data_IF_448881369041
#
_entry.id   IF_448881369041
#
_cell.length_a   1.000
_cell.length_b   1.000
_cell.length_c   1.000
_cell.angle_alpha   90.00
_cell.angle_beta   90.00
_cell.angle_gamma   90.00
#
_symmetry.space_group_name_H-M   'P 1'
#
loop_
_entity.id
_entity.type
_entity.pdbx_description
1 polymer ?
#
# COMPACT_ATOMS: atom_id res chain seq x y z
N UNK A 1 -10.72 31.62 -12.99
CA UNK A 1 -10.74 29.96 -12.45
C UNK A 1 -9.51 29.55 -13.33
N UNK A 2 -9.54 29.06 -11.61
CA UNK A 2 -8.23 28.77 -11.36
C UNK A 2 -7.35 27.47 -11.32
N UNK A 3 -5.95 27.46 -12.14
CA UNK A 3 -5.69 26.61 -12.99
C UNK A 3 -4.96 25.40 -11.48
N UNK A 4 -5.21 25.83 -10.49
CA UNK A 4 -4.42 25.33 -9.31
C UNK A 4 -5.33 23.25 -9.42
N UNK A 5 -6.46 23.04 -9.64
CA UNK A 5 -7.36 22.12 -9.52
C UNK A 5 -7.15 21.07 -10.81
N UNK A 6 -6.25 21.43 -11.79
CA UNK A 6 -5.79 20.79 -12.67
C UNK A 6 -4.23 19.24 -12.31
N UNK A 7 -3.97 20.04 -11.48
CA UNK A 7 -2.75 19.14 -10.92
C UNK A 7 -3.07 18.18 -9.75
N UNK A 8 -4.62 18.04 -9.50
CA UNK A 8 -5.02 17.15 -8.26
C UNK A 8 -5.02 15.74 -8.78
N UNK A 9 -5.20 15.63 -10.02
CA UNK A 9 -5.79 14.43 -11.09
C UNK A 9 -4.02 14.09 -11.95
N UNK A 10 -3.04 14.54 -11.79
CA UNK A 10 -1.65 14.48 -12.28
C UNK A 10 -1.07 13.47 -11.82
N UNK A 11 -1.17 12.49 -10.72
CA UNK A 11 -0.20 11.64 -9.66
C UNK A 11 -0.91 10.16 -10.20
N UNK A 12 -2.32 10.29 -11.09
CA UNK A 12 -2.87 9.38 -11.80
C UNK A 12 -2.81 9.05 -12.98
N UNK A 13 -1.82 9.59 -13.49
CA UNK A 13 -2.35 9.45 -15.04
C UNK A 13 -0.43 9.46 -15.24
N UNK A 14 -0.06 7.62 -15.54
CA UNK A 14 0.88 6.72 -16.05
C UNK A 14 0.53 5.59 -16.42
N UNK A 15 -0.85 5.53 -16.99
CA UNK A 15 -1.25 4.00 -17.32
C UNK A 15 -2.07 4.42 -18.73
N UNK A 16 -2.59 5.77 -18.79
CA UNK A 16 -3.20 6.15 -20.23
C UNK A 16 -2.51 6.12 -21.83
N UNK A 17 -1.42 5.75 -21.51
CA UNK A 17 -0.60 5.78 -23.11
C UNK A 17 -0.16 4.60 -23.33
N UNK A 18 -1.35 3.84 -23.99
CA UNK A 18 -0.76 2.49 -25.00
C UNK A 18 -1.78 3.39 -26.02
N UNK A 19 -0.96 3.16 -27.51
CA UNK A 19 -1.62 3.34 -28.68
C UNK A 19 -2.72 1.96 -29.06
N UNK A 20 -3.70 2.30 -28.93
CA UNK A 20 -4.33 0.77 -29.33
C UNK A 20 -5.90 0.16 -28.39
N UNK A 21 -6.19 0.99 -27.18
CA UNK A 21 -7.31 0.44 -26.50
C UNK A 21 -8.71 0.94 -27.21
N UNK A 22 -8.89 -0.08 -28.09
CA UNK A 22 -10.50 -0.42 -28.00
C UNK A 22 -11.55 -0.98 -27.09
N UNK A 23 -12.24 -0.03 -26.86
CA UNK A 23 -13.43 -0.60 -25.46
C UNK A 23 -14.27 -1.48 -25.64
N UNK A 24 -14.38 -2.77 -25.40
CA UNK A 24 -14.93 -3.85 -25.46
C UNK A 24 -16.46 -3.19 -24.65
N UNK A 25 -17.27 -3.04 -25.50
CA UNK A 25 -19.11 -2.95 -25.18
C UNK A 25 -19.27 -4.40 -24.40
N UNK A 26 -19.44 -4.84 -23.49
CA UNK A 26 -20.22 -6.08 -23.37
C UNK A 26 -21.58 -5.80 -22.84
N UNK A 27 -22.89 -4.97 -23.36
CA UNK A 27 -23.97 -5.32 -22.51
C UNK A 27 -25.10 -6.58 -22.07
N UNK A 28 -25.27 -6.19 -20.85
CA UNK A 28 -25.63 -7.06 -20.68
C UNK A 28 -25.18 -7.68 -19.09
N UNK A 29 -24.71 -7.15 -17.93
CA UNK A 29 -23.96 -7.79 -16.78
C UNK A 29 -24.38 -7.34 -15.68
N UNK A 30 -24.40 -8.04 -14.41
CA UNK A 30 -24.73 -7.59 -13.19
C UNK A 30 -23.60 -6.00 -12.89
N UNK A 31 -24.24 -4.99 -12.37
CA UNK A 31 -24.01 -3.83 -12.70
C UNK A 31 -21.97 -4.06 -11.32
N UNK A 32 -20.71 -3.84 -11.97
CA UNK A 32 -19.89 -4.41 -10.94
C UNK A 32 -19.72 -3.41 -9.86
N UNK A 33 -19.20 -3.35 -8.50
CA UNK A 33 -18.66 -2.53 -8.02
C UNK A 33 -17.44 -2.22 -7.69
N UNK A 34 -16.91 -1.74 -6.83
CA UNK A 34 -15.39 -1.89 -6.28
C UNK A 34 -14.76 -2.17 -4.90
N UNK A 35 -14.07 -2.80 -5.21
CA UNK A 35 -13.07 -3.24 -3.63
C UNK A 35 -11.93 -2.78 -3.71
N UNK A 36 -12.21 -1.66 -2.18
CA UNK A 36 -10.82 -1.24 -1.79
C UNK A 36 -10.06 -1.43 -0.57
N UNK A 37 -8.64 -2.21 -1.23
CA UNK A 37 -7.73 -2.59 -0.16
C UNK A 37 -6.98 -2.06 0.48
N UNK A 38 -6.74 -1.74 1.61
CA UNK A 38 -5.26 -1.42 2.17
C UNK A 38 -4.58 -2.77 2.22
N UNK A 39 -3.06 -2.41 2.19
CA UNK A 39 -2.21 -3.89 2.38
C UNK A 39 -1.63 -4.04 3.57
N UNK A 40 -0.93 -3.02 4.43
CA UNK A 40 -0.27 -3.63 5.94
C UNK A 40 -1.05 -3.95 7.12
N UNK A 41 -0.56 -5.31 7.07
CA UNK A 41 -2.03 -6.05 8.53
C UNK A 41 -3.43 -6.35 7.86
N UNK A 42 -3.58 -5.70 6.40
CA UNK A 42 -5.10 -5.90 6.06
C UNK A 42 -4.80 -7.35 5.18
N UNK A 43 -3.77 -7.05 4.29
CA UNK A 43 -3.96 -7.91 2.75
C UNK A 43 -2.45 -9.00 3.46
N UNK A 44 -1.64 -8.72 4.19
CA UNK A 44 -0.44 -9.55 4.52
C UNK A 44 -0.06 -9.34 5.88
N UNK A 45 0.33 -9.82 7.02
CA UNK A 45 0.72 -9.41 7.95
C UNK A 45 1.78 -8.43 8.78
N UNK A 46 2.34 -8.22 7.77
CA UNK A 46 3.52 -7.14 7.67
C UNK A 46 3.07 -5.31 7.64
N UNK A 47 3.84 -5.01 7.98
CA UNK A 47 4.20 -3.08 7.81
C UNK A 47 5.49 -3.56 6.74
N UNK A 48 4.70 -3.08 5.52
CA UNK A 48 5.89 -3.62 4.57
C UNK A 48 7.13 -2.41 4.62
N UNK A 49 7.23 -1.12 4.83
CA UNK A 49 7.89 -0.36 5.33
C UNK A 49 9.04 -0.75 6.14
N UNK A 50 8.63 -1.44 7.44
CA UNK A 50 9.50 -2.00 8.48
C UNK A 50 10.04 -2.83 7.86
N UNK A 51 9.53 -4.38 6.77
CA UNK A 51 10.00 -5.09 6.79
C UNK A 51 11.12 -4.46 5.60
N UNK A 52 11.21 -3.83 4.78
CA UNK A 52 12.03 -2.90 3.89
C UNK A 52 13.12 -2.75 4.61
N UNK A 53 13.27 -1.83 5.76
CA UNK A 53 13.88 -1.39 6.96
C UNK A 53 14.95 -2.25 7.54
N UNK A 54 14.52 -3.59 7.82
CA UNK A 54 14.87 -4.51 8.49
C UNK A 54 15.84 -5.51 7.17
N UNK A 55 15.54 -5.35 6.05
CA UNK A 55 16.40 -6.12 5.62
C UNK A 55 17.56 -4.69 5.00
N UNK A 56 16.95 -3.54 4.62
CA UNK A 56 18.11 -2.68 4.87
C UNK A 56 19.65 -2.76 5.97
N UNK A 57 18.64 -3.06 6.99
CA UNK A 57 20.00 -2.91 8.50
C UNK A 57 20.75 -3.80 7.87
N UNK A 58 20.04 -5.62 7.71
CA UNK A 58 20.52 -6.51 7.46
C UNK A 58 21.89 -6.69 6.66
N UNK A 59 21.42 -5.63 5.47
CA UNK A 59 22.66 -5.42 4.52
C UNK A 59 23.41 -4.40 4.35
N UNK A 60 23.53 -3.63 5.28
CA UNK A 60 24.41 -2.53 5.96
C UNK A 60 23.65 -1.23 5.24
N UNK A 61 23.00 -1.35 4.34
CA UNK A 61 22.06 -0.21 3.47
C UNK A 61 21.21 0.83 4.71
N UNK A 62 21.08 0.55 6.01
CA UNK A 62 20.21 1.31 6.83
C UNK A 62 21.40 1.28 8.31
N UNK A 63 21.18 2.29 8.54
CA UNK A 63 21.82 2.46 10.41
C UNK A 63 20.72 2.37 10.91
N UNK A 64 21.44 1.59 12.04
CA UNK A 64 19.88 1.21 13.25
C UNK A 64 20.14 2.18 13.81
N UNK A 65 20.06 3.70 14.20
CA UNK A 65 19.77 5.29 14.53
C UNK A 65 18.59 5.37 13.54
N UNK A 66 18.62 5.35 12.35
CA UNK A 66 17.72 5.04 11.31
C UNK A 66 16.51 5.21 11.54
N UNK A 67 16.85 3.75 12.17
CA UNK A 67 15.42 2.82 12.00
C UNK A 67 15.06 2.87 13.66
N UNK A 68 15.63 3.61 14.66
CA UNK A 68 14.87 4.23 15.98
C UNK A 68 14.35 4.85 15.76
N UNK A 69 14.53 5.94 14.73
CA UNK A 69 13.54 7.29 14.78
C UNK A 69 12.49 6.76 13.91
N UNK A 70 12.49 5.48 12.90
CA UNK A 70 11.09 5.22 12.39
C UNK A 70 10.42 4.63 13.85
N UNK A 71 10.45 3.25 14.56
CA UNK A 71 10.27 3.21 15.67
C UNK A 71 9.61 3.83 16.24
N UNK A 72 10.51 5.30 16.90
CA UNK A 72 10.30 6.06 17.51
C UNK A 72 8.63 7.27 17.17
N UNK A 73 8.75 7.43 16.04
CA UNK A 73 7.62 8.23 15.59
C UNK A 73 6.36 7.07 15.53
N UNK A 74 6.75 6.10 15.36
CA UNK A 74 5.59 4.77 15.22
C UNK A 74 4.96 5.15 16.71
N UNK A 75 5.92 4.67 18.00
CA UNK A 75 5.58 4.93 19.31
C UNK A 75 4.54 5.74 19.84
N UNK A 76 5.52 6.77 19.22
CA UNK A 76 4.94 8.49 19.63
C UNK A 76 3.32 8.40 19.28
N UNK A 77 3.05 8.15 17.84
CA UNK A 77 1.86 7.78 17.80
C UNK A 77 1.00 7.13 18.27
N UNK A 78 1.77 5.74 18.36
CA UNK A 78 0.44 4.68 19.09
C UNK A 78 0.08 5.62 20.21
N UNK A 79 1.21 6.29 21.29
CA UNK A 79 1.12 7.10 22.36
C UNK A 79 -0.09 8.47 22.78
N UNK A 80 -0.76 8.57 21.33
CA UNK A 80 -0.77 10.05 20.97
C UNK A 80 -0.09 11.10 21.40
N UNK A 81 0.66 11.10 21.05
CA UNK A 81 1.62 12.28 21.81
C UNK A 81 2.10 12.97 20.09
N UNK A 82 1.78 12.72 19.46
CA UNK A 82 2.17 13.47 18.04
C UNK A 82 0.86 13.25 17.27
N UNK A 83 -0.07 14.09 16.86
CA UNK A 83 -1.03 14.97 16.12
C UNK A 83 -0.75 14.37 14.73
N UNK A 84 -0.11 15.30 14.18
CA UNK A 84 1.04 15.26 12.58
C UNK A 84 1.77 14.04 12.49
N UNK A 85 0.89 13.10 11.99
CA UNK A 85 1.52 11.67 11.39
C UNK A 85 2.27 11.86 10.66
N UNK A 86 1.25 12.76 9.17
CA UNK A 86 1.85 13.21 8.24
C UNK A 86 3.10 13.65 8.07
N UNK A 87 3.56 15.10 9.04
CA UNK A 87 4.21 15.58 8.81
C UNK A 87 5.60 14.40 9.36
N UNK A 88 5.29 13.45 10.64
CA UNK A 88 6.33 12.44 10.76
C UNK A 88 6.59 11.55 10.11
N UNK A 89 5.61 11.03 9.11
CA UNK A 89 5.59 9.68 8.15
C UNK A 89 6.39 10.77 7.11
N UNK A 90 6.69 11.93 6.79
CA UNK A 90 7.42 12.49 5.71
C UNK A 90 8.73 12.60 5.86
N UNK A 91 8.81 13.38 7.03
CA UNK A 91 10.06 13.33 7.69
C UNK A 91 10.95 11.41 7.71
N UNK A 92 10.52 10.83 8.07
CA UNK A 92 10.57 9.71 8.21
C UNK A 92 11.22 9.05 6.18
N UNK A 93 10.20 9.26 5.74
CA UNK A 93 10.78 8.79 4.05
C UNK A 93 11.75 9.83 3.63
N UNK A 94 11.53 11.08 3.92
CA UNK A 94 12.78 11.91 3.61
C UNK A 94 14.46 11.54 4.42
N UNK A 95 14.43 11.15 5.46
CA UNK A 95 15.75 10.64 5.91
C UNK A 95 16.31 9.29 5.61
N UNK A 96 15.03 8.39 5.09
CA UNK A 96 15.26 7.16 4.22
C UNK A 96 16.03 7.28 3.15
N UNK A 97 14.96 7.83 2.02
CA UNK A 97 15.37 8.17 1.23
C UNK A 97 15.80 8.85 0.20
N UNK A 98 16.14 10.44 0.91
CA UNK A 98 16.77 11.35 -0.15
C UNK A 98 17.92 11.03 -0.56
N UNK A 99 18.30 11.30 -1.54
CA UNK A 99 19.90 10.97 -2.01
C UNK A 99 20.02 9.21 -2.55
N UNK A 100 18.93 8.72 -2.25
CA UNK A 100 19.29 7.39 -2.93
C UNK A 100 18.82 7.15 -4.38
N UNK A 101 19.73 6.43 -5.04
CA UNK A 101 19.05 5.68 -6.54
C UNK A 101 17.80 4.71 -6.50
N UNK A 102 17.06 5.44 -7.41
CA UNK A 102 15.32 4.94 -7.30
C UNK A 102 15.69 3.58 -7.90
N UNK A 103 16.15 3.29 -9.30
CA UNK A 103 16.25 1.90 -10.02
C UNK A 103 16.92 0.38 -8.42
N UNK A 104 18.22 0.65 -8.14
CA UNK A 104 18.17 0.01 -7.23
C UNK A 104 17.13 -0.39 -6.19
N UNK A 105 16.82 1.04 -5.72
CA UNK A 105 15.54 0.37 -4.35
C UNK A 105 14.35 0.08 -5.33
N UNK A 106 13.99 -0.16 -6.11
CA UNK A 106 12.79 -0.73 -6.58
C UNK A 106 13.19 -2.44 -7.28
N UNK A 107 14.28 -2.59 -7.36
CA UNK A 107 14.66 -3.88 -7.40
C UNK A 107 15.18 -4.80 -5.75
N UNK A 108 15.60 -3.82 -5.11
CA UNK A 108 15.60 -4.24 -4.00
C UNK A 108 14.04 -4.78 -3.37
N UNK A 109 13.27 -4.33 -3.51
CA UNK A 109 12.02 -4.53 -3.59
C UNK A 109 10.95 -5.24 -4.04
N UNK A 110 11.28 -5.26 -5.57
CA UNK A 110 10.70 -6.57 -6.27
C UNK A 110 11.66 -8.14 -5.81
N UNK A 111 12.90 -8.07 -5.73
CA UNK A 111 13.34 -9.22 -5.19
C UNK A 111 13.09 -9.63 -3.97
N UNK A 112 12.63 -9.38 -2.54
CA UNK A 112 11.75 -9.21 -1.16
C UNK A 112 10.88 -9.57 -1.46
N UNK A 113 10.15 -8.73 -2.55
CA UNK A 113 8.38 -9.01 -3.04
C UNK A 113 8.40 -10.61 -3.62
N UNK A 114 9.03 -11.33 -4.47
CA UNK A 114 9.51 -12.14 -4.56
C UNK A 114 10.17 -13.86 -3.89
N UNK A 115 11.24 -12.82 -3.19
CA UNK A 115 10.97 -14.46 -2.43
C UNK A 115 10.71 -14.66 -0.96
N UNK A 116 10.13 -13.69 -0.56
CA UNK A 116 9.32 -13.50 0.49
C UNK A 116 8.08 -12.79 0.78
N UNK A 117 7.94 -11.62 0.48
CA UNK A 117 6.38 -11.05 0.85
C UNK A 117 4.88 -11.45 -0.18
N UNK A 118 5.44 -12.48 -1.43
CA UNK A 118 4.04 -12.37 -2.16
C UNK A 118 3.66 -14.47 -1.28
N UNK A 119 4.57 -14.91 -0.81
CA UNK A 119 4.30 -15.69 0.08
C UNK A 119 3.34 -15.40 1.39
N UNK A 120 3.37 -14.28 2.34
CA UNK A 120 2.61 -14.00 3.38
C UNK A 120 1.60 -13.19 3.36
N UNK A 121 0.67 -13.07 2.01
CA UNK A 121 -0.47 -12.84 2.49
C UNK A 121 -1.52 -13.44 2.88
N UNK A 122 -2.48 -13.36 4.20
CA UNK A 122 -3.28 -13.98 4.16
C UNK A 122 -3.94 -14.70 2.90
N UNK A 123 -4.25 -15.95 3.17
CA UNK A 123 -4.60 -16.71 1.69
C UNK A 123 -6.61 -16.40 1.92
N UNK A 124 -6.94 -16.08 3.18
CA UNK A 124 -8.75 -15.51 2.79
C UNK A 124 -8.57 -14.20 2.39
N UNK A 125 -7.34 -13.28 2.50
CA UNK A 125 -7.93 -11.92 1.77
C UNK A 125 -7.90 -12.12 -0.28
N UNK A 126 -6.39 -13.28 -0.35
CA UNK A 126 -6.45 -13.47 -1.76
C UNK A 126 -7.91 -14.28 -2.55
N UNK A 127 -8.20 -15.32 -1.29
CA UNK A 127 -9.55 -15.95 -1.77
C UNK A 127 -10.81 -14.76 -2.01
N UNK A 128 -10.47 -13.44 -0.89
CA UNK A 128 -12.02 -12.45 -0.76
C UNK A 128 -11.12 -11.30 -2.34
N UNK A 129 -10.04 -10.88 -2.44
CA UNK A 129 -10.11 -10.46 -4.14
C UNK A 129 -10.66 -11.44 -5.14
N UNK A 130 -10.09 -12.86 -5.41
CA UNK A 130 -10.74 -13.98 -6.35
C UNK A 130 -12.28 -13.59 -6.15
N UNK A 131 -12.78 -13.16 -5.07
CA UNK A 131 -14.32 -13.43 -5.24
C UNK A 131 -14.92 -12.08 -5.55
N UNK A 132 -14.50 -10.80 -5.54
CA UNK A 132 -14.60 -9.28 -6.00
C UNK A 132 -14.30 -9.84 -7.86
N UNK A 133 -12.93 -10.31 -7.81
CA UNK A 133 -12.58 -10.63 -9.16
C UNK A 133 -13.95 -11.20 -9.91
N UNK A 134 -14.35 -12.62 -9.40
CA UNK A 134 -15.54 -13.04 -10.37
C UNK A 134 -16.61 -12.91 -10.22
N UNK A 135 -16.80 -11.53 -8.97
CA UNK A 135 -18.33 -10.68 -9.07
C UNK A 135 -18.16 -9.72 -10.46
N UNK A 136 -16.69 -9.17 -10.52
CA UNK A 136 -16.78 -8.58 -11.93
C UNK A 136 -16.41 -7.18 -11.05
N UNK A 137 -16.25 -7.22 -9.84
CA UNK A 137 -15.54 -5.83 -9.27
C UNK A 137 -14.10 -5.26 -9.59
N UNK A 138 -14.47 -3.92 -9.50
CA UNK A 138 -12.68 -3.20 -9.65
C UNK A 138 -11.97 -3.59 -8.27
N UNK A 139 -10.99 -4.03 -8.41
CA UNK A 139 -9.93 -4.30 -7.55
C UNK A 139 -9.15 -2.67 -7.13
N UNK A 140 -8.77 -2.72 -6.35
CA UNK A 140 -8.35 -0.63 -5.77
C UNK A 140 -7.33 -1.29 -5.06
N UNK A 141 -5.97 -0.79 -4.72
CA UNK A 141 -5.13 -0.68 -3.13
C UNK A 141 -5.20 0.79 -2.90
N UNK A 142 -5.40 1.01 -1.66
CA UNK A 142 -5.39 2.17 -0.90
C UNK A 142 -4.76 2.00 0.54
N UNK A 143 -3.09 2.71 -0.11
CA UNK A 143 -1.78 2.32 1.32
C UNK A 143 -1.50 3.34 1.66
N UNK A 144 -1.23 3.68 2.76
CA UNK A 144 0.00 4.83 3.03
C UNK A 144 1.29 3.81 2.92
N UNK A 145 1.76 2.97 2.29
CA UNK A 145 2.61 2.25 2.25
C UNK A 145 3.45 3.33 0.81
N UNK A 146 4.44 3.41 0.87
CA UNK A 146 5.70 3.46 -0.19
C UNK A 146 5.17 3.12 -1.66
N UNK A 147 5.10 3.75 -2.53
CA UNK A 147 4.77 3.27 -3.90
C UNK A 147 5.41 1.96 -4.46
N UNK A 148 6.35 1.87 -4.50
CA UNK A 148 7.84 1.12 -4.88
C UNK A 148 7.42 -0.45 -3.91
N UNK A 149 6.53 -0.65 -3.12
CA UNK A 149 5.98 -2.13 -2.29
C UNK A 149 4.68 -1.65 -3.21
N UNK A 150 4.09 -0.94 -2.74
CA UNK A 150 2.46 -0.74 -3.24
C UNK A 150 2.27 -1.27 -4.60
N UNK A 151 2.82 -1.05 -5.19
CA UNK A 151 2.74 -1.25 -6.65
C UNK A 151 3.54 -3.24 -7.06
N UNK A 152 4.00 -3.35 -6.28
CA UNK A 152 4.24 -5.10 -6.57
C UNK A 152 3.14 -5.89 -5.99
N UNK A 153 2.93 -5.38 -5.00
CA UNK A 153 1.07 -5.60 -4.82
C UNK A 153 0.45 -5.37 -5.62
N UNK A 154 0.10 -4.84 -6.25
CA UNK A 154 -1.26 -3.97 -6.79
C UNK A 154 -0.94 -4.87 -8.17
N UNK A 155 0.70 -5.41 -8.75
CA UNK A 155 1.09 -6.13 -9.94
C UNK A 155 0.56 -7.08 -9.61
N UNK A 156 1.04 -7.75 -8.91
CA UNK A 156 0.71 -9.25 -8.03
C UNK A 156 -0.84 -9.66 -7.61
N UNK A 157 -1.77 -8.93 -7.46
CA UNK A 157 -3.14 -8.93 -7.03
C UNK A 157 -3.91 -8.64 -8.55
N UNK A 158 -2.91 -8.18 -9.74
CA UNK A 158 -3.35 -7.96 -10.92
C UNK A 158 -4.32 -6.44 -10.64
N UNK A 159 -4.41 -5.80 -9.75
CA UNK A 159 -5.52 -4.68 -9.72
C UNK A 159 -5.40 -3.51 -10.54
N UNK A 160 -6.34 -2.95 -10.45
CA UNK A 160 -6.82 -1.91 -11.85
C UNK A 160 -6.82 -0.76 -11.62
N UNK A 161 -6.56 -0.31 -10.11
CA UNK A 161 -5.88 1.13 -9.81
C UNK A 161 -4.86 0.35 -8.50
N UNK A 162 -3.70 1.21 -8.14
CA UNK A 162 -2.95 1.78 -6.56
C UNK A 162 -2.79 3.14 -6.75
N UNK A 163 -3.21 3.37 -5.38
CA UNK A 163 -2.94 4.49 -4.45
C UNK A 163 -1.85 4.37 -3.31
N UNK A 164 -0.82 4.76 -3.49
CA UNK A 164 0.14 4.89 -2.37
C UNK A 164 0.96 6.10 -2.22
N UNK A 165 1.54 5.91 -1.30
CA UNK A 165 2.68 7.33 -1.11
C UNK A 165 3.57 7.49 -2.05
N UNK A 166 3.73 8.38 -2.89
CA UNK A 166 4.59 8.60 -3.82
C UNK A 166 5.68 9.40 -3.45
N UNK A 167 6.63 8.88 -3.74
CA UNK A 167 7.98 9.70 -3.29
C UNK A 167 8.60 10.64 -4.64
N UNK A 168 9.23 11.77 -4.69
CA UNK A 168 9.48 12.71 -5.46
C UNK A 168 10.62 11.98 -6.30
N UNK A 169 11.16 11.80 -7.51
CA UNK A 169 12.33 11.58 -8.21
C UNK A 169 12.61 12.81 -8.83
N UNK A 170 14.12 12.81 -8.75
CA UNK A 170 14.76 13.44 -9.73
C UNK A 170 16.53 13.47 -10.19
N UNK A 171 16.32 13.41 -11.13
CA UNK A 171 17.30 12.64 -12.24
C UNK A 171 18.10 11.69 -11.89
N UNK A 172 16.95 10.71 -11.37
CA UNK A 172 17.00 9.49 -11.19
C UNK A 172 17.43 9.22 -9.43
N UNK A 173 17.26 9.72 -8.69
CA UNK A 173 17.52 9.85 -7.20
C UNK A 173 16.36 10.64 -6.73
N UNK A 174 15.67 9.95 -4.96
CA UNK A 174 14.80 10.62 -4.97
C UNK A 174 14.87 11.64 -4.01
N UNK A 175 14.56 12.81 -4.32
CA UNK A 175 14.29 14.13 -3.52
C UNK A 175 14.33 14.22 -1.87
N UNK A 176 13.71 12.96 -1.29
CA UNK A 176 13.18 12.92 -0.05
C UNK A 176 12.25 13.71 0.26
N UNK A 177 11.42 14.17 -0.75
CA UNK A 177 9.72 14.99 -1.16
C UNK A 177 8.99 14.12 -1.15
N UNK A 178 7.56 14.29 -0.33
CA UNK A 178 6.76 13.41 -0.90
C UNK A 178 5.97 13.85 -1.87
N UNK A 179 5.06 12.93 -2.80
CA UNK A 179 4.15 13.96 -3.63
C UNK A 179 2.64 13.99 -3.48
N UNK A 180 2.43 15.07 -3.40
CA UNK A 180 0.65 14.90 -3.11
C UNK A 180 0.33 14.79 -1.15
N UNK A 181 -0.65 14.37 -1.28
CA UNK A 181 -1.42 14.06 0.13
C UNK A 181 -0.90 12.58 0.38
N UNK A 182 -0.97 11.77 1.19
CA UNK A 182 -0.16 10.55 2.23
C UNK A 182 -1.79 9.65 1.50
N UNK A 183 -2.03 8.52 1.36
CA UNK A 183 -3.28 8.22 1.32
C UNK A 183 -3.36 7.35 2.67
N UNK A 184 -3.94 8.19 3.73
CA UNK A 184 -4.09 8.14 4.97
C UNK A 184 -5.43 8.52 5.95
N UNK A 185 -5.93 8.00 6.94
CA UNK A 185 -7.55 8.90 6.92
C UNK A 185 -8.39 9.57 6.27
N UNK A 186 -8.94 10.63 6.27
CA UNK A 186 -9.44 11.27 5.92
C UNK A 186 -8.67 11.10 4.39
N UNK A 187 -7.59 11.06 3.63
CA UNK A 187 -7.36 11.18 2.14
C UNK A 187 -7.39 9.63 1.53
N UNK A 188 -7.66 8.54 2.50
CA UNK A 188 -8.28 7.46 1.91
C UNK A 188 -9.98 7.84 1.37
N UNK A 189 -10.52 7.84 2.55
CA UNK A 189 -12.08 8.31 1.99
C UNK A 189 -12.11 9.25 0.82
N UNK A 190 -11.00 10.51 0.76
CA UNK A 190 -10.99 11.05 -0.61
C UNK A 190 -11.14 9.82 -1.85
N UNK A 191 -10.22 9.49 -2.03
CA UNK A 191 -9.33 8.67 -2.86
C UNK A 191 -10.84 7.96 -3.54
N UNK A 192 -11.38 6.96 -2.28
CA UNK A 192 -12.52 5.79 -2.49
C UNK A 192 -13.77 6.63 -3.45
N UNK A 193 -14.13 7.99 -2.63
CA UNK A 193 -15.14 8.50 -3.75
C UNK A 193 -14.80 9.42 -4.72
N UNK A 194 -13.31 9.59 -5.05
CA UNK A 194 -13.10 10.23 -6.56
C UNK A 194 -13.22 8.71 -7.33
N UNK A 195 -12.39 7.67 -7.25
CA UNK A 195 -12.32 6.72 -7.73
C UNK A 195 -13.89 6.03 -7.96
N UNK A 196 -14.38 5.64 -7.06
CA UNK A 196 -15.98 5.44 -6.99
C UNK A 196 -16.50 6.24 -8.19
N UNK A 197 -16.70 8.13 -8.08
CA UNK A 197 -17.34 8.95 -9.29
C UNK A 197 -16.92 8.92 -10.27
N UNK A 198 -15.30 8.40 -10.82
CA UNK A 198 -14.77 8.01 -11.76
C UNK A 198 -15.22 7.60 -12.84
N UNK A 199 -15.81 5.92 -12.14
CA UNK A 199 -16.16 5.27 -12.58
C UNK A 199 -17.98 5.02 -12.71
N UNK A 200 -18.52 6.28 -12.15
CA UNK A 200 -20.08 6.13 -11.85
C UNK A 200 -20.31 4.90 -10.95
N UNK A 201 -19.76 4.57 -9.91
CA UNK A 201 -20.44 3.51 -9.16
C UNK A 201 -20.44 3.86 -7.50
N UNK A 202 -21.72 3.66 -7.25
CA UNK A 202 -22.34 4.15 -6.20
C UNK A 202 -21.36 3.93 -5.14
N UNK A 203 -21.07 4.63 -4.02
CA UNK A 203 -20.87 3.96 -3.19
C UNK A 203 -21.09 2.43 -1.96
N UNK A 204 -22.81 2.46 -2.61
CA UNK A 204 -23.28 1.52 -1.54
C UNK A 204 -22.86 0.14 -2.21
N UNK A 205 -22.57 0.25 -3.57
CA UNK A 205 -21.83 -0.80 -4.07
C UNK A 205 -20.24 -1.10 -4.27
N UNK A 206 -19.74 -0.58 -3.37
CA UNK A 206 -18.33 -0.41 -2.94
C UNK A 206 -18.05 -1.23 -1.35
N UNK A 207 -16.60 -2.32 -1.77
CA UNK A 207 -16.28 -2.64 -0.19
C UNK A 207 -14.80 -1.88 0.10
N UNK A 208 -14.53 -2.23 1.34
CA UNK A 208 -13.91 -1.36 2.30
C UNK A 208 -13.09 -2.63 2.92
N UNK A 209 -11.81 -2.92 3.04
CA UNK A 209 -10.77 -3.96 3.53
C UNK A 209 -9.50 -2.62 4.58
N UNK A 210 -9.66 -3.07 5.90
CA UNK A 210 -8.44 -1.95 6.48
C UNK A 210 -8.57 -2.60 8.10
N UNK A 211 -7.36 -2.57 8.96
CA UNK A 211 -7.07 -3.09 9.97
C UNK A 211 -7.12 -2.25 11.33
N UNK A 212 -6.52 -0.52 10.75
CA UNK A 212 -5.98 0.44 11.66
C UNK A 212 -7.46 1.64 11.96
N UNK A 213 -7.76 2.22 13.06
CA UNK A 213 -8.70 2.76 13.34
C UNK A 213 -8.69 4.09 12.49
N UNK A 214 -7.55 4.74 11.78
CA UNK A 214 -7.41 5.47 10.44
C UNK A 214 -8.29 4.85 9.32
N UNK A 215 -8.63 3.50 8.79
CA UNK A 215 -9.07 3.05 7.90
C UNK A 215 -10.36 3.39 8.28
N UNK A 216 -10.78 3.91 8.62
CA UNK A 216 -12.21 4.36 9.48
C UNK A 216 -13.14 5.51 8.84
N UNK A 217 -12.14 6.07 7.97
CA UNK A 217 -12.66 7.19 6.91
C UNK A 217 -13.32 6.44 5.88
N UNK A 218 -12.28 5.45 5.15
CA UNK A 218 -12.64 5.31 3.92
C UNK A 218 -14.14 4.18 4.41
N UNK A 219 -13.89 3.09 5.39
CA UNK A 219 -15.21 2.14 5.91
C UNK A 219 -16.25 3.02 5.99
N UNK A 220 -16.06 4.08 6.70
CA UNK A 220 -17.64 4.56 6.89
C UNK A 220 -18.35 4.87 5.50
N UNK A 221 -17.44 5.33 4.34
CA UNK A 221 -18.30 5.64 3.33
C UNK A 221 -18.67 4.94 2.35
N UNK A 222 -18.47 3.97 2.43
CA UNK A 222 -18.38 2.20 2.03
C UNK A 222 -19.84 1.52 2.33
N UNK A 223 -20.74 0.95 1.34
CA UNK A 223 -21.94 -0.05 1.26
C UNK A 223 -21.00 -1.52 2.42
N UNK A 224 -20.32 -1.95 2.19
CA UNK A 224 -19.70 -2.86 2.66
C UNK A 224 -18.48 -2.48 3.29
N UNK A 225 -18.59 -2.83 4.41
CA UNK A 225 -17.20 -2.23 5.41
C UNK A 225 -16.92 -3.03 5.98
N UNK A 226 -15.38 -3.79 6.20
CA UNK A 226 -15.06 -4.82 6.59
C UNK A 226 -13.21 -4.57 6.96
N UNK A 227 -13.85 -4.80 8.49
CA UNK A 227 -12.18 -4.77 9.64
C UNK A 227 -11.86 -6.03 9.60
N UNK A 228 -10.11 -6.00 9.00
CA UNK A 228 -9.45 -7.21 9.36
C UNK A 228 -8.39 -7.08 10.54
N UNK A 229 -8.35 -8.05 11.13
CA UNK A 229 -7.83 -7.81 12.48
C UNK A 229 -7.17 -6.52 13.26
N UNK A 230 -8.55 -5.65 13.48
CA UNK A 230 -9.09 -4.46 13.84
C UNK A 230 -8.15 -4.35 14.73
N UNK A 231 -7.47 -3.31 14.66
CA UNK A 231 -6.68 -2.37 16.53
C UNK A 231 -8.33 -2.43 17.04
N UNK A 232 -7.88 -2.13 18.72
CA UNK A 232 -8.79 -1.95 19.81
C UNK A 232 -9.98 -0.60 19.54
N UNK A 233 -9.15 0.40 18.80
CA UNK A 233 -10.42 1.61 18.64
C UNK A 233 -11.16 0.94 17.00
N UNK A 234 -10.34 0.60 16.44
CA UNK A 234 -11.73 0.37 15.00
C UNK A 234 -12.53 -1.24 15.31
N UNK A 235 -11.80 -1.78 16.48
CA UNK A 235 -12.80 -3.64 16.98
C UNK A 235 -14.08 -2.81 17.89
N UNK A 236 -13.93 -1.50 18.39
CA UNK A 236 -15.05 -1.27 19.26
C UNK A 236 -16.06 -0.44 18.34
N UNK A 237 -15.44 0.27 17.47
CA UNK A 237 -16.45 1.36 16.05
C UNK A 237 -16.91 -0.24 15.48
N UNK A 238 -16.34 -0.52 15.06
CA UNK A 238 -16.92 -1.89 14.13
C UNK A 238 -18.29 -2.87 14.72
N UNK A 239 -18.00 -2.96 16.00
CA UNK A 239 -18.77 -3.79 16.95
C UNK A 239 -20.28 -2.90 17.13
N UNK A 240 -19.99 -1.19 17.14
CA UNK A 240 -21.40 -0.40 17.52
C UNK A 240 -21.51 -0.02 16.24
N UNK A 241 -21.21 -0.12 14.62
CA UNK A 241 -21.85 0.00 13.73
C UNK A 241 -22.42 -1.43 12.64
N UNK A 242 -21.78 -1.88 13.83
CA UNK A 242 -22.36 -3.72 13.15
C UNK A 242 -21.35 -4.15 11.74
N UNK A 243 -20.30 -3.37 11.89
CA UNK A 243 -19.53 -3.91 10.57
C UNK A 243 -19.07 -5.37 10.94
N UNK A 244 -18.95 -5.83 9.63
CA UNK A 244 -18.29 -7.46 9.56
C UNK A 244 -16.72 -7.16 10.12
N UNK A 245 -16.40 -8.18 11.19
CA UNK A 245 -15.04 -8.00 11.66
C UNK A 245 -14.60 -9.62 11.32
N UNK A 246 -13.04 -9.91 10.69
CA UNK A 246 -12.31 -10.30 10.36
C UNK A 246 -11.23 -10.92 11.31
N UNK A 247 -11.13 -11.79 11.92
CA UNK A 247 -9.50 -12.68 12.22
C UNK A 247 -9.11 -13.40 11.92
N UNK A 248 -7.77 -13.29 11.01
CA UNK A 248 -7.60 -14.30 10.14
C UNK A 248 -6.19 -14.40 10.68
N UNK A 249 -5.76 -15.46 10.31
CA UNK A 249 -4.03 -16.13 11.14
C UNK A 249 -3.25 -16.40 9.84
N UNK A 250 -2.20 -15.71 10.32
CA UNK A 250 -0.84 -15.28 9.16
C UNK A 250 -0.69 -16.73 9.10
N UNK A 251 -0.42 -16.98 7.69
CA UNK A 251 0.34 -18.28 6.89
C UNK A 251 1.35 -18.68 7.72
N UNK A 252 1.68 -20.01 8.44
CA UNK A 252 2.78 -20.43 8.80
C UNK A 252 4.27 -20.72 7.90
N UNK A 253 4.74 -19.70 7.61
CA UNK A 253 6.29 -20.02 7.16
C UNK A 253 7.21 -20.09 8.14
N UNK A 254 7.29 -21.95 8.03
CA UNK A 254 8.32 -22.30 8.58
C UNK A 254 9.81 -21.12 8.18
N UNK A 255 10.43 -20.86 9.53
CA UNK A 255 11.51 -19.64 10.15
C UNK A 255 12.43 -20.16 8.42
N UNK A 256 12.80 -19.21 7.77
CA UNK A 256 13.90 -18.90 7.30
C UNK A 256 14.91 -19.52 7.50
N UNK A 257 14.97 -21.23 7.02
CA UNK A 257 16.12 -21.50 6.30
C UNK A 257 17.35 -20.18 6.35
N UNK A 258 18.42 -19.43 7.34
CA UNK A 258 19.20 -18.93 6.75
C UNK A 258 20.16 -19.76 5.56
N UNK A 259 19.67 -19.43 4.32
CA UNK A 259 20.69 -20.13 3.39
C UNK A 259 21.64 -18.82 3.26
N UNK A 260 22.70 -19.24 4.08
CA UNK A 260 24.13 -18.25 3.76
C UNK A 260 24.78 -18.69 2.35
N UNK A 261 25.05 -18.10 1.48
CA UNK A 261 25.73 -18.18 0.35
C UNK A 261 26.51 -16.72 -0.25
N UNK A 262 27.47 -16.23 0.36
CA UNK A 262 27.96 -15.31 -0.35
C UNK A 262 28.05 -14.88 -1.98
N UNK A 263 27.54 -14.46 -2.71
CA UNK A 263 27.94 -14.01 -4.45
C UNK A 263 28.76 -13.04 -4.00
N UNK A 264 29.66 -12.45 -3.57
CA UNK A 264 30.15 -11.72 -3.80
C UNK A 264 31.86 -12.15 -3.76
N UNK A 265 32.72 -12.76 -4.99
CA UNK A 265 33.76 -13.05 -5.33
C UNK A 265 34.21 -13.67 -6.70
N UNK A 266 33.68 -13.34 -7.91
CA UNK A 266 34.48 -13.14 -9.30
C UNK A 266 34.40 -12.25 -10.15
N UNK A 267 34.97 -11.22 -9.99
CA UNK A 267 35.03 -10.25 -10.76
C UNK A 267 36.71 -10.21 -10.69
N UNK A 268 37.68 -10.21 -11.68
CA UNK A 268 38.98 -9.71 -12.05
C UNK A 268 40.13 -9.94 -11.09
N UNK A 269 41.16 -10.91 -11.93
CA UNK A 269 42.24 -10.69 -12.47
C UNK A 269 42.97 -11.55 -13.08
N UNK A 270 42.88 -10.27 -14.41
CA UNK A 270 43.57 -9.99 -15.49
C UNK A 270 45.31 -9.95 -14.53
N UNK A 271 46.10 -10.88 -15.12
CA UNK A 271 47.68 -10.44 -15.88
C UNK A 271 47.93 -12.06 -16.71
#
# INVERSE_FOLDING_TARGET
MDARLSTRIAACIWLRDRPGYIPVTRQGRLMAGVAFFDIDKTLWPRVGEKALALHLIANGGLALHQFAKIIGVQMRHDLHLIDTLDTAKRKILSDLFAGRAVAPSIDVCATLFESDWSRSFFPDMLAQVDRHRRAGDKIVVVSATIDVIARQVAAFLKADACYATVLEMRQGLYSGEVLGPIPFGPAKAGIVMDYARSQGIELDRCYAYGDHWEDRHMLKIVGHPVAINPDKKLLRHARRHNWETRILTPPRFSRLRRTGRSILNQTGRSA
#
